data_IF_136336075837
#
_entry.id   IF_136336075837
#
_cell.length_a   1.000
_cell.length_b   1.000
_cell.length_c   1.000
_cell.angle_alpha   90.00
_cell.angle_beta   90.00
_cell.angle_gamma   90.00
#
_symmetry.space_group_name_H-M   'P 1'
#
loop_
_entity.id
_entity.type
_entity.pdbx_description
1 polymer ?
#
# COMPACT_ATOMS: atom_id res chain seq x y z
N UNK A 1 -18.06 29.01 0.99
CA UNK A 1 -16.91 29.46 -0.03
C UNK A 1 -15.69 28.78 -0.07
N UNK A 2 -15.09 27.86 -0.74
CA UNK A 2 -13.53 26.94 -0.88
C UNK A 2 -13.17 28.19 -2.01
N UNK A 3 -11.98 28.72 -1.33
CA UNK A 3 -11.10 29.49 -2.20
C UNK A 3 -9.88 28.91 -3.09
N UNK A 4 -9.87 28.47 -3.74
CA UNK A 4 -8.70 27.34 -4.81
C UNK A 4 -7.77 28.85 -4.85
N UNK A 5 -7.50 30.04 -4.98
CA UNK A 5 -6.35 30.64 -4.88
C UNK A 5 -6.86 32.09 -4.51
N UNK A 6 -6.11 32.83 -3.29
CA UNK A 6 -5.75 33.70 -2.61
C UNK A 6 -3.96 35.00 -3.65
N UNK A 7 -5.29 35.88 -3.60
CA UNK A 7 -4.14 36.95 -4.58
C UNK A 7 -3.99 38.09 -3.57
N UNK A 8 -3.19 39.23 -3.33
CA UNK A 8 -3.00 40.19 -2.76
C UNK A 8 -2.00 41.01 -3.75
N UNK A 9 -2.81 42.02 -4.51
CA UNK A 9 -1.97 42.80 -5.78
C UNK A 9 -2.17 42.25 -6.73
N UNK A 10 -0.69 42.13 -7.15
CA UNK A 10 -0.46 41.39 -8.38
C UNK A 10 0.54 39.96 -8.03
N UNK A 11 0.53 39.24 -6.50
CA UNK A 11 1.47 38.55 -5.77
C UNK A 11 0.24 37.39 -5.20
N UNK A 12 0.46 36.51 -6.02
CA UNK A 12 -0.27 34.91 -5.30
C UNK A 12 -0.13 34.29 -4.19
N UNK A 13 -0.81 34.65 -2.99
CA UNK A 13 -0.29 34.10 -1.93
C UNK A 13 -0.55 32.71 -1.43
N UNK A 14 -1.46 31.79 -2.09
CA UNK A 14 -1.70 30.46 -1.99
C UNK A 14 -2.50 30.38 -3.57
N UNK A 15 -2.24 29.29 -4.03
CA UNK A 15 -2.80 28.58 -5.43
C UNK A 15 -2.99 27.23 -4.95
N UNK A 16 -3.41 26.64 -4.66
CA UNK A 16 -4.40 25.41 -4.99
C UNK A 16 -4.94 24.71 -6.05
N UNK A 17 -4.71 25.23 -7.44
CA UNK A 17 -5.02 24.99 -8.90
C UNK A 17 -4.36 23.93 -9.28
N UNK A 18 -3.05 23.75 -8.77
CA UNK A 18 -2.12 22.22 -9.09
C UNK A 18 -2.36 21.21 -8.24
N UNK A 19 -3.35 21.58 -7.01
CA UNK A 19 -2.97 20.44 -6.08
C UNK A 19 -3.68 19.13 -6.79
N UNK A 20 -3.13 17.77 -6.64
CA UNK A 20 -3.54 16.50 -6.55
C UNK A 20 -4.13 15.69 -5.54
N UNK A 21 -3.90 16.12 -4.59
CA UNK A 21 -4.77 15.55 -3.34
C UNK A 21 -6.30 15.28 -3.41
N UNK A 22 -7.03 14.14 -3.74
CA UNK A 22 -8.15 13.67 -3.33
C UNK A 22 -8.36 12.84 -2.05
N UNK A 23 -9.59 12.77 -1.89
CA UNK A 23 -9.66 11.62 -0.05
C UNK A 23 -9.38 10.05 -0.90
N UNK A 24 -9.38 9.23 -1.69
CA UNK A 24 -8.90 8.72 -2.16
C UNK A 24 -7.05 8.58 -1.75
N UNK A 25 -6.54 9.47 -2.07
CA UNK A 25 -4.81 9.78 -2.36
C UNK A 25 -4.61 10.45 -1.04
N UNK A 26 -5.32 10.88 0.13
CA UNK A 26 -5.18 10.77 1.09
C UNK A 26 -5.49 10.11 2.29
N UNK A 27 -4.55 9.77 3.22
CA UNK A 27 -4.43 8.97 4.01
C UNK A 27 -5.82 9.34 5.11
N UNK A 28 -6.72 7.57 5.35
CA UNK A 28 -7.50 7.99 6.22
C UNK A 28 -7.17 8.97 7.96
N UNK A 29 -8.54 9.68 7.93
CA UNK A 29 -8.53 10.51 9.51
C UNK A 29 -7.20 12.05 9.45
N UNK A 30 -6.83 11.91 8.12
CA UNK A 30 -5.88 13.10 7.75
C UNK A 30 -7.31 14.03 7.27
N UNK A 31 -6.74 15.53 7.41
CA UNK A 31 -7.07 16.11 6.85
C UNK A 31 -6.58 17.39 5.68
N UNK A 32 -7.30 17.62 4.47
CA UNK A 32 -5.93 18.48 3.60
C UNK A 32 -7.24 19.61 2.81
N UNK A 33 -6.70 20.11 1.76
CA UNK A 33 -7.22 21.05 1.06
C UNK A 33 -7.43 20.45 -0.43
N UNK A 34 -8.26 20.56 -1.01
CA UNK A 34 -8.09 19.62 -2.65
C UNK A 34 -8.04 21.03 -3.90
N UNK A 35 -8.17 20.95 -5.36
CA UNK A 35 -7.96 21.95 -6.39
C UNK A 35 -9.38 23.01 -6.28
N UNK A 36 -10.35 22.36 -5.49
CA UNK A 36 -11.39 23.14 -5.59
C UNK A 36 -11.61 24.48 -3.84
N UNK A 37 -10.10 23.91 -3.54
CA UNK A 37 -9.43 25.19 -2.14
C UNK A 37 -11.06 24.53 -0.65
N UNK A 38 -11.45 23.14 -0.59
CA UNK A 38 -12.48 22.54 -0.35
C UNK A 38 -11.58 21.58 0.64
N UNK A 39 -11.67 21.75 1.94
CA UNK A 39 -11.33 20.54 3.27
C UNK A 39 -11.81 19.29 2.89
N UNK A 40 -11.32 18.46 2.45
CA UNK A 40 -11.34 16.92 2.45
C UNK A 40 -10.79 16.22 3.57
N UNK A 41 -11.59 15.06 3.93
CA UNK A 41 -10.91 14.17 4.40
C UNK A 41 -10.20 12.47 3.95
N UNK A 42 -9.49 12.24 4.16
CA UNK A 42 -8.60 10.86 3.42
C UNK A 42 -9.53 9.96 3.54
N UNK A 43 -9.23 9.25 1.93
CA UNK A 43 -9.93 7.94 2.75
C UNK A 43 -8.99 6.69 2.13
N UNK A 44 -8.00 7.15 2.04
CA UNK A 44 -7.20 6.15 1.57
C UNK A 44 -6.60 5.19 2.70
N UNK A 45 -6.58 3.79 2.98
CA UNK A 45 -6.19 3.16 3.63
C UNK A 45 -5.54 2.27 3.42
N UNK A 46 -3.87 2.12 3.18
CA UNK A 46 -3.02 1.36 2.77
C UNK A 46 -3.17 0.17 3.14
N UNK A 47 -2.76 -0.62 1.98
CA UNK A 47 -2.88 -1.91 2.56
C UNK A 47 -2.06 -2.80 3.19
N UNK A 48 -2.69 -3.15 4.62
CA UNK A 48 -1.59 -3.60 5.54
C UNK A 48 -0.82 -4.49 5.18
N UNK A 49 0.63 -4.05 6.25
CA UNK A 49 2.17 -4.38 5.85
C UNK A 49 2.08 -5.86 5.95
N UNK A 50 2.35 -6.62 5.13
CA UNK A 50 2.49 -7.95 4.65
C UNK A 50 3.55 -8.28 5.69
N UNK A 51 2.99 -9.38 6.44
CA UNK A 51 3.92 -10.30 7.62
C UNK A 51 3.77 -11.71 7.42
N UNK A 52 4.90 -12.40 7.65
CA UNK A 52 5.12 -13.75 6.89
C UNK A 52 4.50 -14.55 8.27
N UNK A 53 4.34 -15.84 7.90
CA UNK A 53 3.34 -16.77 9.68
C UNK A 53 5.15 -16.99 9.68
N UNK A 54 4.87 -17.37 10.84
CA UNK A 54 5.64 -18.26 12.12
C UNK A 54 5.20 -19.38 11.96
N UNK A 55 5.64 -20.44 13.29
CA UNK A 55 5.03 -22.05 13.33
C UNK A 55 3.31 -21.86 14.21
N UNK A 56 3.56 -20.73 15.20
CA UNK A 56 2.55 -20.39 15.92
C UNK A 56 1.83 -19.25 15.64
N UNK A 57 1.74 -18.58 14.63
CA UNK A 57 1.16 -17.23 14.27
C UNK A 57 1.05 -17.23 13.12
N UNK A 58 -0.21 -16.88 12.55
CA UNK A 58 -0.62 -16.41 10.91
C UNK A 58 0.18 -15.51 10.53
N UNK A 59 0.45 -15.06 8.79
CA UNK A 59 1.15 -13.83 8.59
C UNK A 59 -0.23 -12.48 8.85
N UNK A 60 -0.02 -11.55 8.50
CA UNK A 60 -1.06 -10.27 7.83
C UNK A 60 -1.24 -10.61 6.45
N UNK A 61 -2.09 -10.35 6.17
CA UNK A 61 -2.77 -10.01 4.27
C UNK A 61 -1.57 -8.21 4.10
N UNK A 62 -1.59 -8.40 2.82
CA UNK A 62 -0.88 -6.78 2.62
C UNK A 62 -1.53 -6.61 0.73
N UNK A 63 -0.56 -7.01 0.00
CA UNK A 63 -1.58 -6.85 -1.22
C UNK A 63 -1.35 -8.87 -1.24
N UNK A 64 -1.12 -8.93 -0.95
CA UNK A 64 -1.24 -11.17 -1.10
C UNK A 64 -2.55 -11.77 -0.07
N UNK A 65 -2.94 -12.57 -0.17
CA UNK A 65 -3.29 -13.52 0.84
C UNK A 65 -2.71 -13.67 2.06
N UNK A 66 -2.98 -13.69 3.45
CA UNK A 66 -2.12 -13.88 4.26
C UNK A 66 -1.59 -15.56 4.51
N UNK A 67 -0.36 -15.85 4.99
CA UNK A 67 -0.12 -16.89 4.90
C UNK A 67 -0.31 -17.69 6.19
N UNK A 68 -1.10 -18.66 6.50
CA UNK A 68 -1.61 -19.57 7.75
C UNK A 68 -0.52 -19.67 8.80
N UNK A 69 -0.66 -20.13 10.11
CA UNK A 69 0.27 -20.25 11.04
C UNK A 69 1.23 -21.46 10.99
N UNK A 70 2.05 -21.95 10.41
CA UNK A 70 3.14 -23.29 10.05
C UNK A 70 3.99 -22.85 8.43
N UNK A 71 2.83 -21.87 7.82
CA UNK A 71 3.29 -21.60 6.40
C UNK A 71 4.82 -20.73 6.19
N UNK A 72 5.52 -21.23 7.39
CA UNK A 72 6.63 -19.84 7.42
C UNK A 72 8.03 -20.61 5.94
N UNK A 73 7.82 -21.48 5.93
CA UNK A 73 8.68 -22.25 4.52
C UNK A 73 7.94 -22.42 3.30
N UNK A 74 6.53 -21.65 3.29
CA UNK A 74 5.54 -21.74 2.04
C UNK A 74 5.98 -20.72 1.30
N UNK A 75 6.26 -21.12 -0.34
CA UNK A 75 5.94 -20.04 -0.94
C UNK A 75 4.23 -19.70 -1.72
N UNK A 76 4.60 -18.55 -2.78
CA UNK A 76 3.10 -17.71 -3.11
C UNK A 76 3.56 -18.01 -4.50
N UNK A 77 2.01 -19.18 -5.32
CA UNK A 77 2.34 -19.53 -6.64
C UNK A 77 1.63 -18.15 -7.34
N UNK A 78 1.52 -18.24 -8.45
CA UNK A 78 0.87 -17.19 -9.47
C UNK A 78 -0.26 -17.44 -10.05
N UNK A 79 -0.60 -18.04 -9.00
CA UNK A 79 -2.59 -18.50 -9.04
C UNK A 79 -3.15 -18.43 -7.71
N UNK A 80 -2.12 -17.38 -6.97
CA UNK A 80 -2.59 -16.97 -5.56
C UNK A 80 -2.83 -18.17 -4.17
N UNK A 81 -1.56 -19.36 -4.68
CA UNK A 81 -2.42 -20.58 -3.64
C UNK A 81 -0.60 -20.67 -3.08
N UNK A 82 -0.54 -20.90 -1.84
CA UNK A 82 0.55 -21.10 -1.10
C UNK A 82 0.72 -22.40 -0.84
N UNK A 83 2.11 -22.70 -1.78
CA UNK A 83 2.58 -24.26 -2.10
C UNK A 83 4.23 -24.31 -1.10
N UNK A 84 4.76 -25.97 -0.67
CA UNK A 84 5.15 -26.25 0.12
C UNK A 84 6.94 -26.39 -1.16
N UNK A 85 8.15 -26.26 -0.83
CA UNK A 85 8.80 -25.92 -2.15
C UNK A 85 9.51 -27.78 -1.60
N UNK A 86 9.35 -28.59 -2.73
CA UNK A 86 9.81 -30.13 -2.90
C UNK A 86 11.03 -30.03 -1.90
N UNK A 87 11.03 -31.68 -1.57
CA UNK A 87 12.52 -31.40 -1.55
C UNK A 87 13.70 -31.53 -2.19
N UNK A 88 14.70 -31.21 -2.28
CA UNK A 88 15.91 -31.38 -3.12
C UNK A 88 16.53 -32.49 -2.76
N UNK A 89 16.17 -34.05 -3.45
CA UNK A 89 16.73 -35.07 -3.73
C UNK A 89 18.24 -35.13 -4.59
N UNK A 90 18.67 -34.61 -5.55
CA UNK A 90 19.87 -34.35 -6.35
C UNK A 90 20.76 -33.28 -6.76
N UNK A 91 21.58 -33.16 -6.13
CA UNK A 91 22.28 -31.94 -6.18
C UNK A 91 22.95 -32.72 -7.70
N UNK A 92 22.80 -31.32 -8.73
CA UNK A 92 23.43 -30.96 -10.27
C UNK A 92 24.74 -30.37 -10.09
N UNK A 93 25.90 -31.48 -10.05
CA UNK A 93 26.90 -30.82 -9.94
C UNK A 93 26.81 -30.43 -12.41
N UNK A 94 26.95 -29.32 -12.67
CA UNK A 94 27.24 -29.07 -14.13
C UNK A 94 28.84 -28.72 -13.87
N UNK A 95 29.48 -29.65 -14.86
CA UNK A 95 30.77 -29.70 -15.06
C UNK A 95 30.97 -28.65 -16.24
N UNK A 96 32.04 -28.00 -16.29
CA UNK A 96 31.97 -27.51 -17.30
C UNK A 96 33.33 -28.14 -17.77
#
# INVERSE_FOLDING_TARGET
MAVNKVVLGSETLLDLTGDTVTKGTLLAGRSAHNAAGEQIEGEYTPPDVFTGASAEAAGTSGLVPPPAAGDEKKYLCGDGSWATPEAQTTIKICRW
#
